data_IF_316466628511
#
_entry.id   IF_316466628511
#
_cell.length_a   1.000
_cell.length_b   1.000
_cell.length_c   1.000
_cell.angle_alpha   90.00
_cell.angle_beta   90.00
_cell.angle_gamma   90.00
#
_symmetry.space_group_name_H-M   'P 1'
#
loop_
_entity.id
_entity.type
_entity.pdbx_description
1 polymer ?
#
# COMPACT_ATOMS: atom_id res chain seq x y z
N UNK A 1 -9.22 4.36 17.82
CA UNK A 1 -9.34 3.37 17.22
C UNK A 1 -8.68 2.43 17.20
N UNK A 2 -8.89 1.35 17.50
CA UNK A 2 -7.42 0.46 17.43
C UNK A 2 -6.79 0.15 15.35
N UNK A 3 -5.93 0.52 15.63
CA UNK A 3 -4.99 0.58 14.07
C UNK A 3 -5.18 -0.53 13.65
N UNK A 4 -4.59 -1.61 14.39
CA UNK A 4 -4.70 -3.18 13.91
C UNK A 4 -5.79 -3.70 13.17
N UNK A 5 -7.17 -3.33 14.10
CA UNK A 5 -8.37 -3.73 14.08
C UNK A 5 -8.96 -3.05 12.74
N UNK A 6 -8.30 -1.79 12.43
CA UNK A 6 -8.71 -0.73 11.08
C UNK A 6 -7.73 -1.62 9.64
N UNK A 7 -6.48 -2.25 10.29
CA UNK A 7 -6.22 -2.85 8.96
C UNK A 7 -6.17 -3.98 8.56
N UNK A 8 -6.83 -4.67 9.20
CA UNK A 8 -7.28 -6.14 8.85
C UNK A 8 -8.65 -6.22 8.43
N UNK A 9 -9.80 -4.90 8.86
CA UNK A 9 -10.95 -4.78 8.18
C UNK A 9 -10.61 -3.95 7.00
N UNK A 10 -9.46 -3.45 6.53
CA UNK A 10 -9.04 -2.97 5.27
C UNK A 10 -8.66 -3.53 4.33
N UNK A 11 -7.64 -4.77 4.52
CA UNK A 11 -7.13 -5.99 4.14
C UNK A 11 -7.91 -7.03 3.62
N UNK A 12 -9.51 -7.24 4.47
CA UNK A 12 -10.58 -7.99 4.25
C UNK A 12 -11.10 -7.58 2.58
N UNK A 13 -11.32 -5.97 3.03
CA UNK A 13 -11.72 -5.16 1.42
C UNK A 13 -11.38 -4.98 0.71
N UNK A 14 -10.28 -5.21 0.27
CA UNK A 14 -9.35 -5.70 -0.35
C UNK A 14 -9.03 -7.33 -1.19
N UNK A 15 -9.74 -8.14 -0.36
CA UNK A 15 -10.31 -9.80 -0.58
C UNK A 15 -8.80 -10.34 0.26
N UNK A 16 -8.45 -10.16 1.23
CA UNK A 16 -7.15 -10.52 1.67
C UNK A 16 -7.43 -10.94 3.15
N UNK A 17 -7.41 -12.09 3.29
CA UNK A 17 -7.70 -13.01 4.76
C UNK A 17 -6.42 -12.76 5.47
N UNK A 18 -6.36 -11.87 6.59
CA UNK A 18 -5.56 -12.00 7.66
C UNK A 18 -5.71 -12.89 8.66
N UNK A 19 -4.11 -13.81 8.52
CA UNK A 19 -3.49 -14.59 9.31
C UNK A 19 -2.79 -14.14 10.62
N UNK A 20 -2.94 -15.29 11.88
CA UNK A 20 -2.17 -14.79 12.71
C UNK A 20 -0.47 -14.66 12.74
N UNK A 21 -0.06 -15.14 11.70
CA UNK A 21 0.92 -14.98 11.68
C UNK A 21 1.83 -13.71 10.53
N UNK A 22 0.23 -12.69 10.23
CA UNK A 22 0.57 -11.90 9.66
C UNK A 22 0.73 -10.37 10.57
N UNK A 23 0.19 -10.93 11.82
CA UNK A 23 0.35 -10.26 13.22
C UNK A 23 1.60 -9.24 13.55
N UNK A 24 2.75 -10.06 13.25
CA UNK A 24 3.83 -9.10 13.79
C UNK A 24 3.98 -8.56 12.48
N UNK A 25 4.24 -8.91 11.77
CA UNK A 25 4.09 -7.63 10.20
C UNK A 25 3.47 -6.73 10.27
N UNK A 26 2.25 -7.05 10.31
CA UNK A 26 0.98 -5.76 10.28
C UNK A 26 1.85 -4.92 11.52
N UNK A 27 2.29 -5.18 12.62
CA UNK A 27 2.06 -4.66 13.88
C UNK A 27 3.89 -3.37 13.64
N UNK A 28 4.62 -4.36 13.43
CA UNK A 28 6.07 -3.79 12.54
C UNK A 28 5.77 -2.43 11.38
N UNK A 29 5.05 -2.91 10.40
CA UNK A 29 4.66 -2.02 9.34
C UNK A 29 3.77 -0.90 9.91
N UNK A 30 3.10 -1.11 10.45
CA UNK A 30 2.02 0.32 11.67
C UNK A 30 3.34 1.12 12.15
N UNK A 31 3.93 0.67 12.56
CA UNK A 31 5.15 1.18 13.29
C UNK A 31 6.24 2.29 12.64
N UNK A 32 6.43 1.51 11.45
CA UNK A 32 7.12 2.30 10.50
C UNK A 32 6.05 3.05 9.43
N UNK A 33 5.33 2.97 9.06
CA UNK A 33 4.46 3.24 8.53
C UNK A 33 4.28 5.20 9.04
N UNK A 34 3.71 4.99 10.89
CA UNK A 34 3.71 6.15 11.55
C UNK A 34 4.65 6.95 11.37
N UNK A 35 5.48 6.41 11.71
CA UNK A 35 7.49 7.04 11.66
C UNK A 35 7.35 8.06 10.64
N UNK A 36 7.06 7.11 9.05
CA UNK A 36 7.11 8.18 8.24
C UNK A 36 6.46 8.73 7.65
N UNK A 37 4.51 8.66 8.41
CA UNK A 37 4.08 9.77 7.87
C UNK A 37 4.21 10.91 9.42
N UNK A 38 4.67 10.85 10.54
CA UNK A 38 4.78 12.18 11.01
C UNK A 38 6.09 12.96 10.84
N UNK A 39 7.35 11.85 9.89
CA UNK A 39 8.45 12.32 9.58
C UNK A 39 7.58 13.69 8.30
N UNK A 40 6.74 13.25 7.70
CA UNK A 40 6.12 13.55 6.56
C UNK A 40 5.68 15.06 6.37
N UNK A 41 4.59 15.15 8.19
CA UNK A 41 4.09 16.02 8.32
C UNK A 41 5.04 16.94 8.95
N UNK A 42 5.98 16.68 10.05
CA UNK A 42 6.43 16.79 11.19
C UNK A 42 5.93 17.59 12.48
N UNK A 43 4.93 15.97 12.54
CA UNK A 43 4.38 15.73 14.01
C UNK A 43 4.90 14.80 14.99
N UNK A 44 4.38 14.71 15.95
CA UNK A 44 4.72 13.87 17.31
C UNK A 44 3.79 13.24 17.44
N UNK A 45 2.41 12.94 17.07
CA UNK A 45 1.49 12.46 17.29
C UNK A 45 0.53 12.31 15.98
N UNK A 46 0.09 11.18 15.33
CA UNK A 46 -1.06 11.36 13.89
C UNK A 46 -2.06 11.96 14.37
N UNK A 47 -2.61 13.04 13.89
CA UNK A 47 -3.62 13.45 13.59
C UNK A 47 -4.98 13.31 13.52
N UNK A 48 -5.90 13.47 13.59
CA UNK A 48 -6.97 12.23 13.96
C UNK A 48 -7.83 12.35 12.06
N UNK A 49 -7.27 13.26 11.45
CA UNK A 49 -7.50 13.49 10.20
C UNK A 49 -6.80 12.64 8.97
N UNK A 50 -5.75 11.97 9.84
CA UNK A 50 -4.54 11.15 8.63
C UNK A 50 -4.97 9.73 9.36
N UNK A 51 -5.81 9.02 10.35
CA UNK A 51 -5.99 7.80 10.98
C UNK A 51 -6.00 7.29 9.97
N UNK A 52 -7.04 7.47 8.44
CA UNK A 52 -7.49 6.10 7.79
C UNK A 52 -6.11 6.14 6.51
N UNK A 53 -5.51 7.42 6.57
CA UNK A 53 -4.31 7.40 5.39
C UNK A 53 -3.17 6.54 5.90
N UNK A 54 -3.13 6.33 7.59
CA UNK A 54 -2.07 5.84 8.15
C UNK A 54 -2.38 4.35 7.94
N UNK A 55 -3.72 3.75 8.09
CA UNK A 55 -4.67 2.40 7.96
C UNK A 55 -4.49 1.47 6.20
N UNK A 56 -4.18 2.84 5.56
CA UNK A 56 -4.10 3.06 3.84
C UNK A 56 -2.62 2.37 3.84
N UNK A 57 -1.90 3.17 4.23
CA UNK A 57 -0.26 3.03 3.76
C UNK A 57 0.01 1.53 4.88
N UNK A 58 -0.68 1.27 5.20
CA UNK A 58 0.03 -0.32 6.21
C UNK A 58 -0.44 -1.10 5.18
N UNK A 59 -1.85 -1.14 4.97
CA UNK A 59 -2.50 -2.29 4.08
C UNK A 59 -1.82 -2.41 2.84
N UNK A 60 -1.17 -1.24 2.36
CA UNK A 60 -0.68 -1.14 0.81
C UNK A 60 0.54 -1.50 0.60
N UNK A 61 1.60 -1.04 1.83
CA UNK A 61 3.42 -1.69 2.23
C UNK A 61 2.89 -3.45 2.33
N UNK A 62 1.85 -4.13 3.61
CA UNK A 62 1.81 -5.39 3.64
C UNK A 62 1.33 -6.07 2.48
N UNK A 63 0.66 -5.82 1.57
CA UNK A 63 0.24 -6.37 0.36
C UNK A 63 1.22 -6.56 -0.40
N UNK A 64 2.11 -5.33 -0.33
CA UNK A 64 2.90 -4.92 -1.56
C UNK A 64 4.37 -5.80 -0.70
N UNK A 65 4.49 -6.14 0.31
CA UNK A 65 5.96 -6.91 0.63
C UNK A 65 4.92 -8.42 0.68
N UNK A 66 3.99 -8.73 0.40
CA UNK A 66 3.18 -9.81 0.06
C UNK A 66 3.26 -10.51 -1.35
N UNK A 67 3.41 -9.34 -2.39
CA UNK A 67 3.58 -9.65 -3.31
C UNK A 67 4.89 -9.71 -4.18
N UNK A 68 6.06 -9.11 -3.31
CA UNK A 68 7.09 -9.19 -3.66
C UNK A 68 7.92 -10.43 -3.09
N UNK A 69 7.44 -10.61 -2.22
CA UNK A 69 7.60 -12.35 -1.55
C UNK A 69 7.30 -13.64 -2.18
N UNK A 70 6.15 -12.78 -3.64
CA UNK A 70 5.40 -13.56 -4.21
C UNK A 70 4.50 -14.88 -3.53
N UNK A 71 3.99 -14.37 -2.38
CA UNK A 71 3.17 -15.12 -0.99
C UNK A 71 1.71 -14.15 -1.69
N UNK A 72 1.56 -13.30 -2.30
CA UNK A 72 0.07 -12.70 -2.27
C UNK A 72 -1.09 -13.68 -3.39
N UNK A 73 -1.89 -14.01 -3.04
CA UNK A 73 -2.71 -14.61 -3.31
C UNK A 73 -4.25 -13.63 -2.99
N UNK A 74 -4.62 -13.10 -3.98
CA UNK A 74 -6.17 -12.44 -3.60
C UNK A 74 -7.30 -13.06 -4.96
N UNK A 75 -7.96 -13.74 -4.78
CA UNK A 75 -9.54 -14.13 -5.65
C UNK A 75 -9.46 -13.32 -6.67
N UNK A 76 -9.27 -14.36 -8.28
CA UNK A 76 -9.47 -13.24 -9.42
C UNK A 76 -8.81 -12.43 -10.00
N UNK A 77 -7.74 -12.53 -9.19
CA UNK A 77 -6.13 -11.89 -9.84
C UNK A 77 -5.20 -12.91 -9.85
N UNK A 78 -4.32 -12.73 -11.10
CA UNK A 78 -3.50 -13.79 -11.34
C UNK A 78 -1.87 -12.44 -11.80
N UNK A 79 -1.12 -12.61 -10.10
CA UNK A 79 0.12 -12.16 -10.24
C UNK A 79 1.41 -12.97 -10.99
N UNK A 80 1.04 -14.42 -11.03
CA UNK A 80 2.25 -14.66 -11.79
C UNK A 80 3.03 -14.33 -12.81
N UNK A 81 2.48 -13.72 -13.65
CA UNK A 81 2.98 -12.77 -14.89
C UNK A 81 3.40 -11.67 -14.69
N UNK A 82 3.28 -10.91 -13.60
CA UNK A 82 3.97 -9.71 -13.36
C UNK A 82 5.11 -9.93 -13.11
N UNK A 83 6.24 -11.37 -12.54
CA UNK A 83 7.37 -11.58 -12.14
C UNK A 83 8.05 -11.79 -13.50
N UNK A 84 7.91 -11.59 -14.95
CA UNK A 84 8.37 -11.60 -16.10
C UNK A 84 8.99 -10.89 -16.68
N UNK A 85 8.72 -8.80 -15.79
CA UNK A 85 9.16 -8.00 -16.88
C UNK A 85 10.29 -6.93 -15.60
N UNK A 86 11.71 -7.48 -14.89
CA UNK A 86 12.52 -7.22 -14.88
C UNK A 86 13.42 -6.92 -15.59
N UNK A 87 13.28 -5.90 -16.40
CA UNK A 87 14.45 -5.42 -17.28
C UNK A 87 14.87 -4.57 -16.67
N UNK A 88 15.97 -4.89 -16.28
CA UNK A 88 17.36 -3.78 -15.90
C UNK A 88 17.65 -3.16 -16.90
N UNK A 89 17.66 -1.59 -16.71
CA UNK A 89 18.36 -0.75 -17.70
C UNK A 89 17.56 -0.59 -18.76
N UNK A 90 17.11 0.78 -18.69
CA UNK A 90 16.14 1.39 -19.32
C UNK A 90 14.25 1.18 -19.55
N UNK A 91 13.93 2.56 -19.10
CA UNK A 91 12.07 2.96 -18.64
C UNK A 91 11.54 1.99 -19.90
N UNK A 92 11.04 0.97 -19.94
CA UNK A 92 10.25 0.54 -20.94
C UNK A 92 8.91 0.01 -19.93
N UNK A 93 7.74 0.35 -19.77
CA UNK A 93 6.27 0.57 -19.21
C UNK A 93 6.11 -0.42 -20.61
N UNK A 94 6.18 -1.55 -20.77
CA UNK A 94 5.11 -2.32 -22.20
C UNK A 94 4.35 -2.71 -21.46
N UNK A 95 3.28 -1.84 -21.34
CA UNK A 95 1.39 -2.49 -21.45
C UNK A 95 1.37 -3.20 -22.63
N UNK A 96 1.68 -4.63 -22.57
CA UNK A 96 0.83 -5.35 -23.60
C UNK A 96 0.03 -6.72 -23.11
N UNK A 97 -1.08 -6.17 -22.99
CA UNK A 97 -1.86 -6.94 -22.37
C UNK A 97 -3.27 -6.29 -22.50
N UNK A 98 -3.87 -6.64 -23.54
CA UNK A 98 -5.61 -5.91 -24.22
C UNK A 98 -5.41 -4.34 -24.91
N UNK A 99 -5.55 -4.69 -26.20
CA UNK A 99 -6.00 -3.54 -27.67
C UNK A 99 -6.78 -2.74 -27.03
N UNK A 100 -7.34 -2.36 -25.87
CA UNK A 100 -8.21 -1.36 -25.68
C UNK A 100 -8.06 -0.17 -24.61
N UNK A 101 -7.10 0.42 -24.01
CA UNK A 101 -6.30 1.02 -23.20
C UNK A 101 -6.59 0.55 -22.19
N UNK A 102 -7.02 -0.09 -21.70
CA UNK A 102 -8.00 -0.50 -20.61
C UNK A 102 -7.13 -1.16 -19.32
N UNK A 103 -5.97 -0.46 -18.50
CA UNK A 103 -5.37 -1.25 -17.49
C UNK A 103 -6.03 -2.33 -16.92
N UNK A 104 -5.21 -3.56 -17.08
CA UNK A 104 -5.61 -4.74 -16.44
C UNK A 104 -6.41 -4.43 -14.99
N UNK A 105 -7.24 -5.95 -14.49
CA UNK A 105 -7.56 -5.78 -13.16
C UNK A 105 -6.77 -5.61 -12.36
N UNK A 106 -4.89 -6.65 -12.47
CA UNK A 106 -3.85 -6.19 -11.82
C UNK A 106 -3.01 -5.36 -11.76
N UNK A 107 -2.68 -4.35 -13.12
CA UNK A 107 -2.48 -3.37 -13.01
C UNK A 107 -3.11 -2.19 -12.24
N UNK A 108 -4.60 -1.94 -12.48
CA UNK A 108 -5.56 -1.74 -11.74
C UNK A 108 -4.99 -1.39 -10.02
N UNK A 109 -4.74 -2.97 -9.73
CA UNK A 109 -4.77 -3.30 -8.02
C UNK A 109 -3.61 -2.82 -7.84
N UNK A 110 -2.56 -2.60 -8.48
CA UNK A 110 -1.31 -2.65 -8.16
C UNK A 110 -0.83 -1.17 -8.46
N UNK A 111 -1.80 -0.39 -9.10
CA UNK A 111 -2.02 1.48 -9.17
C UNK A 111 -2.36 1.48 -7.91
N UNK A 112 -3.70 1.16 -7.36
CA UNK A 112 -4.84 1.09 -5.95
C UNK A 112 -3.70 1.00 -4.76
N UNK A 113 -2.59 0.03 -4.55
CA UNK A 113 -1.00 -0.48 -3.43
C UNK A 113 -0.91 0.70 -3.46
N UNK A 114 0.02 1.20 -4.88
CA UNK A 114 0.87 2.45 -4.33
C UNK A 114 0.48 3.52 -4.42
N UNK A 115 -0.95 3.83 -4.79
CA UNK A 115 -1.56 5.15 -3.89
C UNK A 115 -2.11 4.89 -2.75
N UNK A 116 -2.04 3.78 -1.82
CA UNK A 116 -2.28 3.93 -0.74
C UNK A 116 -0.85 3.71 0.06
N UNK A 117 -0.05 3.45 -0.39
CA UNK A 117 1.60 3.62 0.07
C UNK A 117 2.31 4.89 -0.04
N UNK A 118 1.72 5.48 -0.99
CA UNK A 118 2.22 7.18 -1.40
C UNK A 118 1.08 8.04 -1.22
N UNK A 119 0.68 8.26 -0.03
CA UNK A 119 -0.66 8.86 0.42
C UNK A 119 -0.24 10.78 -0.60
N UNK A 120 -1.37 11.20 -1.45
CA UNK A 120 -0.92 12.23 -1.94
C UNK A 120 -0.39 13.85 -1.15
N UNK A 121 0.45 15.02 -1.54
CA UNK A 121 0.94 15.53 -0.91
C UNK A 121 -0.22 16.60 -0.92
N UNK A 122 -1.19 17.06 -0.98
CA UNK A 122 -2.87 17.46 -1.25
C UNK A 122 -3.24 17.40 0.16
N UNK A 123 -2.89 15.65 0.62
CA UNK A 123 -3.90 15.38 2.28
C UNK A 123 -2.67 15.95 3.03
N UNK A 124 -1.22 15.24 2.67
CA UNK A 124 -0.37 15.57 4.02
C UNK A 124 -0.37 16.84 4.07
N UNK A 125 -0.12 17.71 3.41
CA UNK A 125 0.26 19.06 3.25
C UNK A 125 -0.35 19.54 3.83
N UNK A 126 -1.94 19.42 3.93
CA UNK A 126 -3.09 19.81 5.32
C UNK A 126 -2.32 20.23 6.40
N UNK A 127 -1.84 19.22 6.88
CA UNK A 127 -1.42 18.74 8.40
C UNK A 127 0.10 19.08 8.47
N UNK A 128 1.25 19.74 7.61
CA UNK A 128 2.52 19.81 7.68
C UNK A 128 2.71 21.16 8.57
N UNK A 129 3.43 20.72 9.29
CA UNK A 129 4.04 21.99 10.24
C UNK A 129 5.89 22.51 9.49
N UNK A 130 6.16 23.89 9.40
CA UNK A 130 6.95 24.11 9.56
C UNK A 130 8.56 23.61 10.35
N UNK A 131 9.47 22.58 9.82
CA UNK A 131 11.05 22.27 10.41
C UNK A 131 12.01 23.18 10.45
N UNK A 132 12.04 24.21 10.86
CA UNK A 132 13.41 24.74 10.65
C UNK A 132 14.90 23.81 11.38
#
# INVERSE_FOLDING_TARGET
MDVYEAVVSRLAMLGYQVTEQDKPAIDYLTSKCRVALLASIHHKDVPDGLIYTLVDMVAGSFLQDKLNAGGLEIEGLDFSTAVKSITEGDVSATFAGASDGVSSPEGRFLATLDGMVHPSEKILGAFRRLKW
#
